data_IF_207424150352
#
_entry.id   IF_207424150352
#
_cell.length_a   1.000
_cell.length_b   1.000
_cell.length_c   1.000
_cell.angle_alpha   90.00
_cell.angle_beta   90.00
_cell.angle_gamma   90.00
#
_symmetry.space_group_name_H-M   'P 1'
#
loop_
_entity.id
_entity.type
_entity.pdbx_description
1 polymer ?
#
# COMPACT_ATOMS: atom_id res chain seq x y z
N UNK A 1 24.25 3.50 3.61
CA UNK A 1 23.02 3.18 3.41
C UNK A 1 22.44 1.79 3.87
N UNK A 2 21.57 1.84 4.53
CA UNK A 2 21.56 0.34 5.18
C UNK A 2 21.51 -0.75 4.10
N UNK A 3 22.30 -1.59 4.66
CA UNK A 3 23.03 -3.09 4.44
C UNK A 3 22.28 -3.92 4.09
N UNK A 4 20.98 -3.50 3.50
CA UNK A 4 19.75 -4.60 4.04
C UNK A 4 19.55 -4.19 1.91
N UNK A 5 19.34 -2.97 2.03
CA UNK A 5 18.64 -2.49 0.25
C UNK A 5 19.61 -2.42 -1.05
N UNK A 6 20.75 -2.93 -0.31
CA UNK A 6 22.11 -3.23 -1.39
C UNK A 6 22.10 -4.78 -1.40
N UNK A 7 20.99 -5.18 -0.75
CA UNK A 7 20.99 -6.58 -0.86
C UNK A 7 19.53 -7.07 -1.89
N UNK A 8 18.97 -5.79 -2.85
CA UNK A 8 17.79 -6.39 -3.72
C UNK A 8 16.79 -6.27 -2.34
N UNK A 9 16.84 -5.92 -1.51
CA UNK A 9 15.66 -5.96 -0.34
C UNK A 9 13.97 -4.78 -0.78
N UNK A 10 13.13 -5.34 -0.85
CA UNK A 10 12.01 -4.86 -1.02
C UNK A 10 11.40 -4.86 0.61
N UNK A 11 10.36 -3.71 1.46
CA UNK A 11 9.81 -4.09 2.15
C UNK A 11 9.04 -3.31 1.99
N UNK A 12 7.95 -3.27 2.67
CA UNK A 12 6.23 -2.67 2.03
C UNK A 12 5.83 -2.20 3.89
N UNK A 13 5.44 -1.21 4.35
CA UNK A 13 4.43 -1.04 5.34
C UNK A 13 3.71 -0.97 5.36
N UNK A 14 2.60 -0.56 6.61
CA UNK A 14 1.27 -0.10 6.53
C UNK A 14 0.97 0.36 7.67
N UNK A 15 0.52 1.81 8.15
CA UNK A 15 0.15 2.25 9.18
C UNK A 15 -1.50 2.32 9.82
N UNK A 16 -1.54 1.24 10.61
CA UNK A 16 -2.65 0.95 10.62
C UNK A 16 -3.31 0.88 12.14
N UNK A 17 -4.39 1.25 12.98
CA UNK A 17 -4.90 1.78 14.21
C UNK A 17 -4.01 1.84 15.32
N UNK A 18 -3.08 2.45 14.61
CA UNK A 18 -1.66 3.80 15.77
C UNK A 18 -1.10 2.26 15.50
N UNK A 19 -1.12 1.44 14.97
CA UNK A 19 -0.04 0.24 15.12
C UNK A 19 0.65 0.76 13.19
N UNK A 20 2.20 -0.16 13.70
CA UNK A 20 2.90 0.37 12.14
C UNK A 20 3.16 -1.67 11.96
N UNK A 21 2.66 -1.84 10.81
CA UNK A 21 3.02 -3.35 10.15
C UNK A 21 3.89 -3.17 9.19
N UNK A 22 5.24 -4.29 9.37
CA UNK A 22 5.96 -4.38 8.82
C UNK A 22 6.00 -5.72 7.63
N UNK A 23 5.57 -5.24 6.40
CA UNK A 23 5.48 -6.66 5.67
C UNK A 23 7.10 -7.58 5.39
N UNK A 24 6.55 -8.70 4.82
CA UNK A 24 7.98 -9.23 4.88
C UNK A 24 8.99 -8.90 3.74
N UNK A 25 9.99 -8.17 4.07
CA UNK A 25 10.84 -8.08 3.09
C UNK A 25 11.25 -9.27 2.19
N UNK A 26 11.09 -8.84 0.94
CA UNK A 26 11.25 -10.54 -0.01
C UNK A 26 13.22 -9.75 0.01
N UNK A 27 13.66 -11.40 -0.07
CA UNK A 27 15.65 -11.17 -0.68
C UNK A 27 15.50 -12.49 -1.43
N UNK A 28 15.19 -12.33 -2.13
CA UNK A 28 15.72 -12.93 -3.56
C UNK A 28 17.19 -13.64 -2.48
N UNK A 29 17.04 -14.88 -2.91
CA UNK A 29 18.65 -15.23 -3.31
C UNK A 29 19.50 -15.53 -2.01
N UNK A 30 18.76 -14.87 -0.63
CA UNK A 30 19.05 -15.48 0.32
C UNK A 30 18.50 -15.95 1.88
N UNK A 31 19.13 -16.99 2.52
CA UNK A 31 18.11 -17.91 3.44
C UNK A 31 18.07 -16.89 5.25
N UNK A 32 17.02 -17.86 5.70
CA UNK A 32 16.52 -16.99 6.87
C UNK A 32 17.23 -16.62 8.17
N UNK A 33 18.42 -17.21 8.38
CA UNK A 33 19.52 -17.03 9.23
C UNK A 33 20.21 -15.48 8.60
N UNK A 34 20.43 -15.55 7.35
CA UNK A 34 20.77 -14.21 6.75
C UNK A 34 20.07 -12.94 7.00
N UNK A 35 18.64 -13.21 6.14
CA UNK A 35 17.60 -12.28 6.44
C UNK A 35 17.56 -11.44 7.69
N UNK A 36 17.42 -12.67 8.78
CA UNK A 36 17.25 -11.77 9.80
C UNK A 36 18.54 -10.92 10.58
N UNK A 37 19.57 -11.69 10.49
CA UNK A 37 21.12 -10.57 10.52
C UNK A 37 20.53 -9.53 9.46
N UNK A 38 20.04 -9.52 8.64
CA UNK A 38 19.79 -7.93 8.24
C UNK A 38 19.14 -7.19 8.57
N UNK A 39 17.61 -7.24 8.84
CA UNK A 39 16.99 -7.07 9.90
C UNK A 39 17.33 -6.50 11.09
N UNK A 40 17.61 -7.27 11.77
CA UNK A 40 17.90 -7.12 13.62
C UNK A 40 18.99 -5.21 13.79
N UNK A 41 19.37 -4.98 13.22
CA UNK A 41 20.02 -3.68 13.65
C UNK A 41 18.83 -2.61 13.72
N UNK A 42 17.68 -2.69 12.44
CA UNK A 42 16.15 -2.43 12.26
C UNK A 42 15.33 -2.91 13.34
N UNK A 43 15.45 -4.29 13.76
CA UNK A 43 14.40 -4.29 15.11
C UNK A 43 14.69 -3.99 16.13
N UNK A 44 16.10 -4.06 16.49
CA UNK A 44 16.82 -3.70 17.54
C UNK A 44 16.72 -1.87 17.81
N UNK A 45 16.69 -1.63 16.85
CA UNK A 45 16.36 0.15 16.95
C UNK A 45 14.11 0.83 17.47
N UNK A 46 13.79 -0.10 16.73
CA UNK A 46 12.66 0.32 17.00
C UNK A 46 12.22 -0.26 18.43
N UNK A 47 12.47 -1.30 18.83
CA UNK A 47 12.47 -1.94 20.22
C UNK A 47 12.79 -1.00 21.26
N UNK A 48 14.59 -0.13 20.93
CA UNK A 48 14.74 0.57 21.77
C UNK A 48 13.82 1.93 21.70
N UNK A 49 13.37 2.48 20.87
CA UNK A 49 12.17 3.54 20.17
C UNK A 49 11.27 2.96 21.28
N UNK A 50 10.57 2.11 21.58
CA UNK A 50 9.36 1.95 22.19
C UNK A 50 8.42 1.94 20.92
N UNK A 51 8.52 1.86 19.52
CA UNK A 51 8.11 1.66 18.91
C UNK A 51 7.20 0.42 18.08
N UNK A 52 5.49 0.54 18.34
CA UNK A 52 4.55 -0.80 18.11
C UNK A 52 4.49 -0.77 16.57
N UNK A 53 5.05 -2.40 16.82
CA UNK A 53 5.09 -3.05 15.34
C UNK A 53 5.13 -5.07 15.12
N UNK A 54 4.07 -5.36 14.58
CA UNK A 54 3.96 -6.14 14.34
C UNK A 54 4.45 -6.80 12.55
N UNK A 55 5.29 -8.31 12.81
CA UNK A 55 5.53 -8.74 11.59
C UNK A 55 4.52 -10.03 11.14
N UNK A 56 3.98 -9.66 10.46
CA UNK A 56 3.16 -10.91 9.77
C UNK A 56 3.57 -11.05 8.21
N UNK A 57 3.38 -12.69 8.26
CA UNK A 57 3.02 -13.49 7.65
C UNK A 57 2.02 -13.27 6.88
N UNK A 58 1.77 -12.44 5.38
CA UNK A 58 0.30 -11.96 4.78
C UNK A 58 0.34 -13.34 3.28
N UNK A 59 -0.56 -14.15 3.67
CA UNK A 59 -1.40 -14.43 2.92
C UNK A 59 -2.98 -14.52 2.56
N UNK A 60 -3.18 -14.52 0.86
CA UNK A 60 -4.83 -14.60 0.54
C UNK A 60 -5.25 -15.60 -0.03
N UNK A 61 -7.03 -16.00 -0.02
CA UNK A 61 -7.14 -16.85 -0.88
C UNK A 61 -8.76 -15.89 -1.07
N UNK A 62 -8.88 -16.49 -2.33
CA UNK A 62 -10.54 -15.82 -2.71
C UNK A 62 -10.96 -16.94 -2.56
N UNK A 63 -12.50 -16.73 -2.07
CA UNK A 63 -13.41 -17.29 -1.15
C UNK A 63 -14.82 -17.50 -2.28
N UNK A 64 -14.67 -18.43 -3.22
CA UNK A 64 -16.23 -18.42 -3.88
C UNK A 64 -17.16 -18.69 -3.37
N UNK A 65 -18.28 -18.40 -3.96
CA UNK A 65 -19.51 -17.78 -3.33
C UNK A 65 -20.34 -18.77 -2.99
N UNK A 66 -19.85 -19.89 -3.94
CA UNK A 66 -20.59 -21.12 -3.77
C UNK A 66 -20.19 -21.80 -2.10
N UNK A 67 -19.11 -21.61 -1.84
CA UNK A 67 -18.72 -21.94 -0.47
C UNK A 67 -19.30 -21.63 0.65
N UNK A 68 -19.02 -20.13 0.48
CA UNK A 68 -20.51 -19.19 1.49
C UNK A 68 -21.95 -19.72 1.59
N UNK A 69 -22.72 -20.29 0.59
CA UNK A 69 -24.05 -20.28 0.26
C UNK A 69 -24.84 -21.96 0.24
N UNK A 70 -23.38 -22.69 0.25
CA UNK A 70 -23.85 -24.72 0.79
C UNK A 70 -23.66 -24.36 2.44
N UNK A 71 -24.24 -25.15 2.96
CA UNK A 71 -24.24 -25.59 4.39
C UNK A 71 -23.18 -26.42 4.65
N UNK A 72 -22.97 -27.14 4.17
CA UNK A 72 -21.35 -28.10 4.02
C UNK A 72 -20.53 -27.67 3.96
N UNK A 73 -20.20 -26.48 2.56
CA UNK A 73 -19.22 -25.84 2.43
C UNK A 73 -18.62 -24.90 3.56
N UNK A 74 -20.02 -24.40 3.54
CA UNK A 74 -19.29 -23.38 4.98
C UNK A 74 -19.27 -23.61 6.46
N UNK A 75 -19.35 -25.29 6.80
CA UNK A 75 -19.37 -25.00 7.35
C UNK A 75 -17.37 -25.78 7.51
N UNK A 76 -17.06 -26.57 6.45
CA UNK A 76 -15.47 -27.24 5.85
C UNK A 76 -14.96 -25.25 6.04
N UNK A 77 -15.13 -24.32 5.96
CA UNK A 77 -14.82 -23.47 5.56
C UNK A 77 -14.51 -22.87 7.66
N UNK A 78 -15.46 -22.86 7.82
CA UNK A 78 -15.74 -22.00 9.52
C UNK A 78 -14.83 -22.87 10.36
N UNK A 79 -14.54 -24.14 10.02
CA UNK A 79 -13.58 -25.48 10.72
C UNK A 79 -12.44 -24.73 10.53
N UNK A 80 -12.05 -24.53 8.87
CA UNK A 80 -10.39 -24.13 8.66
C UNK A 80 -9.96 -22.83 9.45
N UNK A 81 -10.99 -21.91 8.97
CA UNK A 81 -10.74 -20.68 9.84
C UNK A 81 -10.42 -20.87 11.48
N UNK A 82 -11.11 -21.59 12.16
CA UNK A 82 -10.96 -21.61 13.13
C UNK A 82 -9.77 -22.05 13.33
N UNK A 83 -9.43 -23.15 12.66
CA UNK A 83 -7.93 -24.36 12.79
C UNK A 83 -6.78 -23.01 12.70
N UNK A 84 -6.74 -22.00 11.62
CA UNK A 84 -5.94 -20.53 11.70
C UNK A 84 -6.04 -20.27 12.53
N UNK A 85 -7.03 -19.47 13.08
CA UNK A 85 -7.12 -18.30 14.13
C UNK A 85 -6.50 -19.41 15.35
N UNK A 86 -6.71 -20.33 16.13
CA UNK A 86 -6.24 -21.29 16.97
C UNK A 86 -4.68 -21.26 17.34
N UNK A 87 -4.27 -20.69 16.38
CA UNK A 87 -2.50 -20.18 16.30
C UNK A 87 -2.65 -18.97 16.73
N UNK A 88 -2.16 -18.43 17.46
CA UNK A 88 -1.72 -17.31 18.05
C UNK A 88 -0.81 -16.55 17.10
N UNK A 89 -0.18 -17.16 16.34
CA UNK A 89 0.76 -16.21 15.53
C UNK A 89 0.54 -16.11 14.00
N UNK A 90 -1.04 -16.51 14.17
CA UNK A 90 -1.88 -16.06 12.76
C UNK A 90 -3.25 -14.91 12.65
N UNK A 91 -2.95 -13.97 12.58
CA UNK A 91 -4.41 -13.11 12.32
C UNK A 91 -5.17 -13.33 11.18
N UNK A 92 -6.64 -13.55 11.26
CA UNK A 92 -7.23 -13.78 9.58
C UNK A 92 -7.75 -12.10 9.44
N UNK A 93 -7.29 -11.12 8.85
CA UNK A 93 -7.92 -10.01 7.96
C UNK A 93 -8.86 -10.04 6.77
N UNK A 94 -9.88 -10.09 7.86
CA UNK A 94 -11.36 -10.66 6.37
C UNK A 94 -11.97 -8.97 5.88
N UNK A 95 -11.67 -8.57 4.33
CA UNK A 95 -12.08 -7.64 4.16
C UNK A 95 -13.37 -8.12 3.51
N UNK A 96 -14.36 -7.64 4.22
CA UNK A 96 -16.23 -7.93 3.37
C UNK A 96 -16.51 -6.30 3.23
N UNK A 97 -16.40 -6.33 1.85
CA UNK A 97 -17.65 -5.08 0.82
C UNK A 97 -18.79 -5.52 0.94
N UNK A 98 -19.72 -5.39 1.47
CA UNK A 98 -21.27 -5.48 1.04
C UNK A 98 -21.34 -4.09 0.40
N UNK A 99 -21.89 -4.90 -0.96
CA UNK A 99 -22.09 -3.98 -2.13
C UNK A 99 -23.92 -4.41 -2.46
N UNK A 100 -24.15 -5.12 -1.71
CA UNK A 100 -25.54 -4.58 -1.90
C UNK A 100 -26.43 -3.85 -1.78
N UNK A 101 -25.81 -2.91 -0.75
CA UNK A 101 -26.38 -1.74 -0.28
C UNK A 101 -25.82 -0.39 -1.25
N UNK A 102 -26.44 0.69 -2.02
CA UNK A 102 -25.90 1.81 -2.39
C UNK A 102 -24.83 2.68 -1.41
N UNK A 103 -24.11 3.71 -1.64
CA UNK A 103 -23.26 4.27 -0.57
C UNK A 103 -23.44 4.97 0.87
N UNK A 104 -24.55 4.64 1.24
CA UNK A 104 -24.74 5.61 3.00
C UNK A 104 -25.22 3.72 4.13
N UNK A 105 -24.44 3.85 3.86
CA UNK A 105 -23.76 2.62 4.88
C UNK A 105 -22.58 3.73 5.96
N UNK A 106 -23.34 3.91 7.29
CA UNK A 106 -21.80 4.44 8.09
C UNK A 106 -20.84 3.62 8.14
N UNK A 107 -20.20 3.41 7.51
CA UNK A 107 -18.69 3.11 7.66
C UNK A 107 -18.00 3.97 8.25
N UNK A 108 -16.74 4.36 8.81
CA UNK A 108 -16.08 5.15 9.69
C UNK A 108 -16.59 6.24 9.15
N UNK A 109 -17.09 7.15 9.90
CA UNK A 109 -17.18 8.43 10.03
C UNK A 109 -16.72 9.08 8.69
N UNK A 110 -17.05 9.56 7.49
CA UNK A 110 -16.66 10.06 6.12
C UNK A 110 -15.49 11.16 6.73
N UNK A 111 -16.41 12.25 7.56
CA UNK A 111 -15.17 13.36 8.38
C UNK A 111 -13.99 12.29 8.79
N UNK A 112 -14.00 11.48 10.11
CA UNK A 112 -12.88 10.53 10.21
C UNK A 112 -11.46 9.82 9.40
N UNK A 113 -12.49 9.04 8.20
CA UNK A 113 -11.71 8.88 6.75
C UNK A 113 -11.08 9.76 6.41
N UNK A 114 -11.43 10.93 6.24
CA UNK A 114 -10.62 12.36 5.14
C UNK A 114 -9.60 13.33 6.37
N UNK A 115 -9.78 12.75 7.56
CA UNK A 115 -9.39 13.45 8.70
C UNK A 115 -7.76 12.64 8.34
N UNK A 116 -7.89 11.33 8.66
CA UNK A 116 -6.87 10.61 8.78
C UNK A 116 -5.67 10.14 7.37
N UNK A 117 -6.72 10.74 6.32
CA UNK A 117 -6.19 11.34 4.81
C UNK A 117 -5.14 11.76 4.69
N UNK A 118 -6.09 12.97 5.53
CA UNK A 118 -4.94 14.10 5.31
C UNK A 118 -4.08 14.24 6.44
N UNK A 119 -3.86 13.58 7.58
CA UNK A 119 -2.79 12.89 8.05
C UNK A 119 -1.70 12.32 7.73
N UNK A 120 -1.89 11.25 6.54
CA UNK A 120 -1.26 10.40 5.93
C UNK A 120 -0.26 11.73 5.28
N UNK A 121 -1.27 11.97 4.06
CA UNK A 121 -0.72 12.88 2.94
C UNK A 121 0.11 14.15 3.46
N UNK A 122 -0.03 14.59 4.70
CA UNK A 122 0.17 15.96 5.18
C UNK A 122 1.28 16.12 6.24
N UNK A 123 1.46 14.78 7.12
CA UNK A 123 2.22 14.56 7.71
C UNK A 123 3.08 13.09 7.89
N UNK A 124 2.54 12.46 7.38
CA UNK A 124 3.20 11.13 7.89
C UNK A 124 4.29 10.60 6.70
N UNK A 125 3.42 10.81 5.09
CA UNK A 125 4.15 10.67 3.89
C UNK A 125 5.60 11.62 4.33
N UNK A 126 5.62 12.78 4.15
CA UNK A 126 6.72 13.76 3.97
C UNK A 126 7.49 12.73 5.56
N UNK A 127 6.99 12.76 6.56
CA UNK A 127 8.17 12.62 7.67
C UNK A 127 9.04 11.15 7.34
N UNK A 128 8.12 10.42 6.54
CA UNK A 128 8.64 8.50 6.02
C UNK A 128 9.98 8.65 4.63
N UNK A 129 9.29 9.71 4.10
CA UNK A 129 10.02 10.40 2.77
C UNK A 129 10.71 10.61 3.31
N UNK A 130 11.36 11.91 4.11
CA UNK A 130 11.98 13.07 4.79
C UNK A 130 13.40 11.94 5.44
N UNK A 131 12.78 10.51 5.83
CA UNK A 131 13.88 9.51 6.27
C UNK A 131 14.08 9.03 5.22
N UNK A 132 13.58 7.97 4.58
CA UNK A 132 13.93 7.16 3.41
C UNK A 132 14.47 8.07 1.71
N UNK A 133 14.22 9.41 1.65
CA UNK A 133 14.69 10.46 0.32
C UNK A 133 15.83 10.83 0.46
N UNK A 134 17.11 10.37 1.77
CA UNK A 134 18.08 9.99 1.16
C UNK A 134 19.08 8.80 0.94
N UNK A 135 18.34 8.51 0.44
CA UNK A 135 18.44 6.93 -0.22
C UNK A 135 17.39 7.03 -1.39
N UNK A 136 18.69 7.35 -2.30
CA UNK A 136 17.54 7.17 -3.82
C UNK A 136 16.78 6.09 -4.12
N UNK A 137 16.94 5.03 -3.54
CA UNK A 137 16.73 3.51 -3.84
C UNK A 137 15.20 3.09 -3.24
N UNK A 138 14.09 4.27 -2.83
CA UNK A 138 12.96 3.82 -1.73
C UNK A 138 11.84 4.60 -3.20
N UNK A 139 10.56 4.04 -2.56
CA UNK A 139 9.15 4.33 -2.96
C UNK A 139 8.25 3.87 -1.98
N UNK A 140 6.85 3.76 -2.68
CA UNK A 140 5.61 3.34 -2.74
C UNK A 140 4.95 2.55 -3.06
N UNK A 141 4.44 1.68 -2.96
CA UNK A 141 3.73 0.75 -4.23
C UNK A 141 2.67 1.53 -3.75
N UNK A 142 2.37 1.51 -5.60
CA UNK A 142 0.90 2.04 -6.20
C UNK A 142 -0.44 1.58 -5.92
N UNK A 143 -0.38 0.37 -5.99
CA UNK A 143 -1.97 0.03 -5.49
C UNK A 143 -1.90 -0.21 -4.24
N UNK A 144 -1.62 0.40 -2.97
CA UNK A 144 -1.64 0.38 -1.74
C UNK A 144 -1.24 1.72 -1.13
N UNK A 145 -0.82 2.23 -2.53
CA UNK A 145 -0.40 3.72 -1.76
C UNK A 145 -1.04 4.90 -1.24
N UNK A 146 -1.22 6.14 -1.05
CA UNK A 146 -1.99 7.45 -0.51
C UNK A 146 -2.23 7.90 -2.14
N UNK A 147 -3.47 8.34 -2.54
CA UNK A 147 -3.81 8.60 -4.45
C UNK A 147 -3.58 10.23 -4.12
N UNK A 148 -3.00 10.36 -2.72
CA UNK A 148 -2.71 12.41 -2.81
C UNK A 148 -1.53 12.39 -2.77
N UNK A 149 -0.48 11.56 -3.11
CA UNK A 149 0.77 11.79 -2.84
C UNK A 149 1.95 12.73 -3.65
N UNK A 150 1.83 13.56 -3.67
CA UNK A 150 2.41 14.54 -4.08
C UNK A 150 3.82 15.28 -4.97
N UNK A 151 4.48 13.98 -4.69
CA UNK A 151 5.50 13.40 -5.42
C UNK A 151 5.51 12.03 -5.71
N UNK A 152 4.39 11.53 -6.54
CA UNK A 152 3.99 10.04 -6.62
C UNK A 152 5.16 10.16 -8.12
N UNK A 153 5.59 10.39 -9.30
CA UNK A 153 5.97 9.99 -10.06
C UNK A 153 7.12 9.71 -9.44
N UNK A 154 8.15 10.21 -8.57
CA UNK A 154 9.20 9.64 -7.99
C UNK A 154 8.74 8.22 -7.02
N UNK A 155 7.70 8.68 -6.43
CA UNK A 155 7.41 7.51 -5.49
C UNK A 155 6.67 6.13 -5.72
N UNK A 156 5.92 6.19 -6.74
CA UNK A 156 5.16 5.08 -7.48
C UNK A 156 5.89 4.40 -8.51
N UNK A 157 7.30 5.27 -9.37
CA UNK A 157 7.41 4.95 -10.90
C UNK A 157 8.98 5.33 -10.50
N UNK A 158 9.80 5.91 -10.03
CA UNK A 158 10.79 6.30 -9.89
C UNK A 158 11.59 6.49 -10.87
N UNK A 159 12.65 6.31 -11.49
CA UNK A 159 13.65 6.65 -12.81
C UNK A 159 12.61 5.68 -13.89
N UNK A 160 11.31 5.27 -14.10
CA UNK A 160 10.91 5.19 -14.97
C UNK A 160 9.88 5.81 -15.95
N UNK A 161 9.30 7.06 -14.50
CA UNK A 161 8.17 7.65 -14.65
C UNK A 161 8.20 8.23 -16.57
N UNK A 162 9.93 8.84 -17.11
CA UNK A 162 9.55 9.51 -18.10
C UNK A 162 9.38 8.65 -19.40
N UNK A 163 10.16 7.63 -19.38
CA UNK A 163 9.67 6.28 -20.06
C UNK A 163 8.49 6.13 -19.90
N UNK A 164 7.78 5.68 -19.19
CA UNK A 164 6.35 5.70 -19.21
C UNK A 164 5.49 5.84 -19.39
N UNK A 165 5.85 7.74 -19.50
CA UNK A 165 5.21 8.73 -19.97
C UNK A 165 5.30 8.70 -21.27
N UNK A 166 6.44 8.50 -21.99
CA UNK A 166 6.08 8.52 -23.46
C UNK A 166 5.57 7.14 -23.82
N UNK A 167 5.75 6.46 -23.70
CA UNK A 167 4.44 5.08 -24.03
C UNK A 167 3.24 5.78 -23.75
N UNK A 168 2.58 6.44 -22.07
CA UNK A 168 1.56 6.46 -22.53
C UNK A 168 1.02 7.68 -23.61
N UNK A 169 1.89 8.65 -23.70
CA UNK A 169 1.63 9.42 -25.10
C UNK A 169 1.79 8.68 -26.10
N UNK A 170 2.30 7.54 -26.54
CA UNK A 170 2.39 7.03 -28.04
C UNK A 170 1.02 6.15 -27.74
N UNK A 171 0.11 5.77 -26.65
CA UNK A 171 -0.69 4.82 -27.18
C UNK A 171 -2.06 5.52 -26.90
N UNK A 172 -2.06 6.42 -26.01
CA UNK A 172 -3.33 7.37 -25.34
C UNK A 172 -3.09 8.84 -25.82
N UNK A 173 -2.71 9.67 -26.14
CA UNK A 173 -2.01 10.87 -26.82
C UNK A 173 -3.10 12.22 -26.57
N UNK A 174 -4.41 11.63 -26.38
CA UNK A 174 -5.79 12.62 -26.16
C UNK A 174 -5.80 12.14 -24.50
N UNK A 175 -5.36 11.85 -24.22
CA UNK A 175 -5.52 11.42 -22.57
C UNK A 175 -6.46 10.91 -21.74
N UNK A 176 -7.25 9.90 -22.63
CA UNK A 176 -8.56 9.51 -22.63
C UNK A 176 -8.73 8.89 -21.42
N UNK A 177 -7.81 7.80 -21.13
CA UNK A 177 -7.52 6.87 -19.74
C UNK A 177 -6.60 7.74 -18.65
N UNK A 178 -7.83 8.69 -17.69
CA UNK A 178 -7.33 9.48 -16.63
C UNK A 178 -7.59 8.47 -15.33
N UNK A 179 -6.54 8.76 -14.54
CA UNK A 179 -6.35 8.16 -13.05
C UNK A 179 -5.42 9.07 -12.31
N UNK A 180 -6.04 9.66 -10.53
CA UNK A 180 -5.40 9.80 -10.50
C UNK A 180 -3.85 9.53 -9.97
N UNK A 181 -2.78 10.19 -9.85
CA UNK A 181 -1.06 9.77 -9.21
C UNK A 181 -0.73 8.77 -10.31
N UNK A 182 -1.72 8.35 -11.49
CA UNK A 182 -0.70 7.59 -13.11
C UNK A 182 -0.61 8.58 -13.59
N UNK A 183 0.60 7.62 -14.16
CA UNK A 183 1.12 7.94 -15.46
C UNK A 183 0.49 8.79 -16.21
N UNK A 184 1.17 10.01 -16.29
CA UNK A 184 0.40 11.12 -17.58
C UNK A 184 -0.88 11.97 -16.69
N UNK A 185 -1.21 11.66 -15.26
CA UNK A 185 -2.14 12.00 -14.88
C UNK A 185 -2.05 14.01 -14.47
N UNK A 186 -0.19 13.90 -13.93
CA UNK A 186 0.13 15.42 -14.43
C UNK A 186 0.22 16.11 -15.52
N UNK A 187 -0.78 15.62 -16.52
CA UNK A 187 -1.17 16.22 -17.61
C UNK A 187 -2.44 17.32 -17.68
N UNK A 188 -3.31 16.77 -16.35
CA UNK A 188 -4.55 17.44 -16.01
C UNK A 188 -4.63 18.37 -14.69
N UNK A 189 -5.62 18.71 -14.23
CA UNK A 189 -5.91 19.12 -12.88
C UNK A 189 -7.37 18.77 -12.85
N UNK A 190 -7.76 18.59 -11.79
CA UNK A 190 -9.45 18.53 -10.86
C UNK A 190 -9.67 19.85 -10.74
N UNK A 191 -10.35 20.68 -11.34
CA UNK A 191 -11.02 21.98 -10.80
C UNK A 191 -11.48 22.01 -9.56
N UNK A 192 -12.19 23.11 -9.05
CA UNK A 192 -13.09 23.18 -7.44
C UNK A 192 -14.38 22.43 -7.45
N UNK A 193 -14.87 22.53 -9.08
CA UNK A 193 -16.69 21.80 -9.36
C UNK A 193 -15.85 19.97 -9.62
N UNK A 194 -15.10 19.92 -9.74
CA UNK A 194 -14.79 18.32 -9.84
C UNK A 194 -14.26 18.33 -11.56
N UNK A 195 -14.14 18.79 -12.41
CA UNK A 195 -14.27 18.70 -13.82
C UNK A 195 -12.80 18.39 -14.04
N UNK A 196 -12.60 17.92 -15.12
CA UNK A 196 -10.95 17.12 -15.13
C UNK A 196 -10.49 18.38 -16.50
N UNK A 197 -9.64 19.14 -16.32
CA UNK A 197 -9.10 20.29 -17.01
C UNK A 197 -7.48 19.90 -17.83
N UNK A 198 -7.11 19.74 -18.69
CA UNK A 198 -5.45 19.60 -19.51
C UNK A 198 -4.88 21.20 -18.64
N UNK A 199 -3.97 20.75 -17.57
CA UNK A 199 -2.88 21.76 -17.37
C UNK A 199 -2.19 22.55 -18.08
N UNK A 200 -2.13 23.87 -17.74
CA UNK A 200 -1.51 24.86 -18.34
C UNK A 200 0.38 24.62 -18.81
N UNK A 201 0.59 23.63 -18.34
CA UNK A 201 1.92 23.06 -19.14
C UNK A 201 2.31 22.24 -20.05
N UNK A 202 1.37 21.83 -20.31
CA UNK A 202 1.08 20.15 -21.07
C UNK A 202 1.35 21.06 -22.88
N UNK A 203 2.29 21.85 -23.15
CA UNK A 203 3.26 21.73 -24.27
C UNK A 203 4.29 21.16 -24.62
#
# INVERSE_FOLDING_TARGET
>A
LASWIAKGAATAYVIMDGSQYLMPATFPGYNASEVNGFMQPFVAQLQRLAVNYTVSVQGGRLIPREVLMSADSNRALTAALREISSNRAFRIIGVGTDVSRGGDVPNASYATNVANETLITNRYDPLLTQVTGLANNSGAYLNEGDFRQKDFQTQFFGGNYASLKQVKHRYDPEGVFYGTALVGSDDWEVASDGRLCRSSESN
#
